data_IF_175432645778
#
_entry.id   IF_175432645778
#
_cell.length_a   1.000
_cell.length_b   1.000
_cell.length_c   1.000
_cell.angle_alpha   90.00
_cell.angle_beta   90.00
_cell.angle_gamma   90.00
#
_symmetry.space_group_name_H-M   'P 1'
#
loop_
_entity.id
_entity.type
_entity.pdbx_description
1 polymer ?
#
# COMPACT_ATOMS: atom_id res chain seq x y z
N UNK A 1 13.51 -2.28 -9.60
CA UNK A 1 13.22 -0.77 -10.38
C UNK A 1 14.95 0.19 -10.23
N UNK A 2 15.36 -0.20 -11.64
CA UNK A 2 17.22 0.11 -11.78
C UNK A 2 16.89 1.66 -12.02
N UNK A 3 17.37 2.78 -11.60
CA UNK A 3 17.67 4.19 -11.44
C UNK A 3 18.94 4.37 -11.79
N UNK A 4 19.56 3.13 -12.54
CA UNK A 4 21.14 3.38 -12.67
C UNK A 4 21.12 2.42 -14.07
N UNK A 5 21.55 2.64 -15.38
CA UNK A 5 22.47 1.78 -16.19
C UNK A 5 21.86 1.52 -17.19
N UNK A 6 20.50 1.65 -17.84
CA UNK A 6 19.45 1.37 -19.19
C UNK A 6 18.80 2.72 -19.44
N UNK A 7 19.01 3.30 -21.12
CA UNK A 7 18.95 4.24 -21.66
C UNK A 7 17.83 4.96 -20.85
N UNK A 8 17.80 6.07 -19.97
CA UNK A 8 16.53 6.90 -19.23
C UNK A 8 16.14 7.62 -20.63
N UNK A 9 14.70 7.14 -20.97
CA UNK A 9 13.01 7.67 -21.19
C UNK A 9 12.98 8.48 -19.60
N UNK A 10 13.98 9.63 -18.90
CA UNK A 10 13.58 9.93 -18.10
C UNK A 10 12.07 10.34 -17.76
N UNK A 11 10.93 9.75 -17.41
CA UNK A 11 9.90 10.27 -16.65
C UNK A 11 9.99 11.38 -16.23
N UNK A 12 9.99 12.46 -16.99
CA UNK A 12 9.80 14.23 -16.51
C UNK A 12 8.43 14.38 -15.71
N UNK A 13 8.86 14.21 -14.32
CA UNK A 13 8.12 14.84 -13.30
C UNK A 13 7.50 16.38 -13.88
N UNK A 14 6.05 16.12 -14.52
CA UNK A 14 5.15 17.18 -14.77
C UNK A 14 5.02 17.56 -12.98
N UNK A 15 5.38 18.46 -12.59
CA UNK A 15 5.18 18.93 -11.50
C UNK A 15 3.84 19.30 -11.49
N UNK A 16 3.43 19.64 -12.10
CA UNK A 16 1.69 20.29 -11.95
C UNK A 16 0.68 18.91 -11.93
N UNK A 17 1.20 17.98 -12.71
CA UNK A 17 0.11 16.92 -12.93
C UNK A 17 0.15 16.09 -11.93
N UNK A 18 1.17 15.68 -10.97
CA UNK A 18 1.70 15.02 -10.11
C UNK A 18 0.77 15.61 -8.40
N UNK A 19 0.77 16.91 -8.44
CA UNK A 19 -0.10 17.68 -7.31
C UNK A 19 -1.59 17.16 -7.46
N UNK A 20 -2.25 17.31 -8.60
CA UNK A 20 -3.50 16.92 -9.01
C UNK A 20 -4.38 15.38 -8.71
N UNK A 21 -3.47 14.37 -8.84
CA UNK A 21 -3.65 13.11 -8.84
C UNK A 21 -3.89 12.52 -6.90
N UNK A 22 -4.69 12.01 -7.28
CA UNK A 22 -5.65 11.41 -5.79
C UNK A 22 -5.37 10.02 -6.04
N UNK A 23 -4.36 9.17 -5.05
CA UNK A 23 -4.31 7.76 -5.33
C UNK A 23 -4.96 7.36 -3.95
N UNK A 24 -6.01 5.94 -4.07
CA UNK A 24 -6.71 5.58 -2.70
C UNK A 24 -6.11 4.57 -2.74
N UNK A 25 -5.49 4.08 -1.50
CA UNK A 25 -5.26 3.30 -0.83
C UNK A 25 -6.12 2.21 -0.11
N UNK A 26 -6.23 0.92 -0.11
CA UNK A 26 -7.05 -0.23 0.46
C UNK A 26 -6.46 -0.52 1.38
N UNK A 27 -5.97 -0.91 2.61
CA UNK A 27 -5.12 -1.33 3.54
C UNK A 27 -6.07 -1.38 4.81
N UNK A 28 -4.93 -1.63 5.69
CA UNK A 28 -5.22 -1.57 7.13
C UNK A 28 -5.16 -0.20 8.01
N UNK A 29 -5.25 0.76 7.40
CA UNK A 29 -5.04 2.43 7.33
C UNK A 29 -4.05 2.98 7.10
N UNK A 30 -3.77 4.12 8.08
CA UNK A 30 -2.63 4.69 7.76
C UNK A 30 -2.22 5.49 9.15
N UNK A 31 -0.65 5.64 9.34
CA UNK A 31 -0.06 6.26 10.33
C UNK A 31 0.22 7.91 10.37
N UNK A 32 -0.75 8.86 10.41
CA UNK A 32 -0.70 10.39 10.00
C UNK A 32 0.63 11.07 9.96
N UNK A 33 1.29 10.58 11.22
CA UNK A 33 2.58 11.45 12.28
C UNK A 33 3.83 10.99 11.29
N UNK A 34 3.76 9.75 10.24
CA UNK A 34 5.02 9.30 9.95
C UNK A 34 5.82 10.60 9.10
N UNK A 35 6.88 10.72 8.54
CA UNK A 35 7.58 11.48 7.85
C UNK A 35 7.65 11.30 6.42
N UNK A 36 7.00 10.47 5.96
CA UNK A 36 6.30 9.88 4.63
C UNK A 36 5.06 11.11 4.44
N UNK A 37 4.63 11.30 4.99
CA UNK A 37 3.36 11.80 4.98
C UNK A 37 3.05 13.26 5.32
N UNK A 38 4.41 13.42 5.76
CA UNK A 38 4.31 15.34 5.70
C UNK A 38 3.85 16.12 4.63
N UNK A 39 3.18 17.17 4.93
CA UNK A 39 2.09 17.87 3.77
C UNK A 39 3.27 19.28 3.80
N UNK A 40 4.92 18.92 3.90
CA UNK A 40 5.09 20.83 4.07
C UNK A 40 5.78 20.69 2.54
N UNK A 41 5.13 21.69 1.90
CA UNK A 41 5.13 22.28 0.28
C UNK A 41 3.97 21.11 -0.95
N UNK A 42 3.32 20.83 -0.18
CA UNK A 42 1.76 20.66 -1.06
C UNK A 42 0.87 21.75 -1.08
N UNK A 43 0.13 21.83 -1.99
CA UNK A 43 -0.50 23.02 -2.46
C UNK A 43 -2.12 22.48 -1.50
N UNK A 44 -3.05 23.17 -1.51
CA UNK A 44 -4.24 22.60 -1.23
C UNK A 44 -4.87 21.69 -1.65
N UNK A 45 -5.72 20.16 -1.26
CA UNK A 45 -6.72 19.44 -1.64
C UNK A 45 -6.90 19.72 -3.39
N UNK A 46 -6.97 18.94 -4.72
CA UNK A 46 -7.37 19.26 -5.51
C UNK A 46 -9.23 19.49 -5.59
N UNK A 47 -9.94 20.66 -6.78
CA UNK A 47 -11.04 20.57 -6.33
C UNK A 47 -12.23 20.03 -6.81
N UNK A 48 -11.55 18.98 -7.10
CA UNK A 48 -12.48 18.10 -7.85
C UNK A 48 -12.70 16.69 -6.50
N UNK A 49 -11.94 16.96 -6.00
CA UNK A 49 -11.65 15.91 -4.54
C UNK A 49 -13.04 16.14 -3.42
N UNK A 50 -13.87 15.45 -3.04
CA UNK A 50 -14.85 15.32 -2.48
C UNK A 50 -14.89 14.11 -1.47
N UNK A 51 -13.70 13.64 -1.29
CA UNK A 51 -13.86 12.99 -0.10
C UNK A 51 -13.80 13.65 1.30
N UNK A 52 -13.77 13.35 2.29
CA UNK A 52 -13.83 13.31 3.79
C UNK A 52 -12.62 13.34 4.63
N UNK A 53 -12.44 13.95 6.00
CA UNK A 53 -11.86 12.59 6.94
C UNK A 53 -12.91 12.77 7.46
N UNK A 54 -12.89 11.56 8.07
CA UNK A 54 -13.68 11.09 9.21
C UNK A 54 -13.52 9.82 9.74
N UNK A 55 -12.72 10.40 11.69
CA UNK A 55 -12.67 9.58 12.29
C UNK A 55 -12.16 10.62 13.55
N UNK A 56 -12.39 9.53 14.59
CA UNK A 56 -11.68 10.33 16.46
C UNK A 56 -10.62 10.32 16.30
N UNK A 57 -9.57 10.88 16.45
CA UNK A 57 -8.33 10.91 16.57
C UNK A 57 -7.36 10.60 15.75
N UNK A 58 -7.65 11.27 14.42
CA UNK A 58 -7.63 11.42 13.37
C UNK A 58 -7.55 12.69 12.33
N UNK A 59 -6.74 13.36 12.00
CA UNK A 59 -6.48 14.47 11.00
C UNK A 59 -5.64 14.46 9.62
N UNK A 60 -6.57 14.77 8.90
CA UNK A 60 -5.96 14.69 7.87
C UNK A 60 -4.91 16.10 7.18
N UNK A 61 -4.14 15.87 6.17
CA UNK A 61 -3.71 17.17 6.16
C UNK A 61 -3.53 17.14 4.68
N UNK A 62 -2.50 18.21 3.63
CA UNK A 62 -2.75 18.56 2.57
C UNK A 62 -1.56 17.44 1.79
N UNK A 63 -1.46 16.63 2.30
CA UNK A 63 -1.17 14.88 1.87
C UNK A 63 -1.54 13.82 1.87
N UNK A 64 -2.06 13.69 3.16
CA UNK A 64 -3.55 12.73 3.41
C UNK A 64 -4.48 13.35 3.61
N UNK A 65 -5.15 13.70 1.95
CA UNK A 65 -6.63 14.57 1.81
C UNK A 65 -7.36 14.07 2.49
N UNK A 66 -7.93 12.53 2.56
CA UNK A 66 -9.24 11.82 3.31
C UNK A 66 -8.82 10.65 3.78
N UNK A 67 -9.81 9.77 4.84
CA UNK A 67 -9.06 9.17 5.60
C UNK A 67 -10.70 8.40 5.58
N UNK A 68 -10.90 7.29 5.55
CA UNK A 68 -11.99 6.38 6.05
C UNK A 68 -11.94 5.30 6.69
N UNK A 69 -12.66 4.64 7.72
CA UNK A 69 -12.63 2.78 7.73
C UNK A 69 -14.02 2.46 8.29
N UNK A 70 -14.30 1.23 7.21
CA UNK A 70 -15.10 0.41 7.31
C UNK A 70 -15.14 -0.78 7.93
N UNK A 71 -15.88 -0.96 8.83
CA UNK A 71 -15.57 -2.24 10.16
C UNK A 71 -17.28 -2.54 9.93
N UNK A 72 -17.78 -3.54 8.75
CA UNK A 72 -19.06 -3.66 8.60
C UNK A 72 -19.72 -5.31 9.30
N UNK A 73 -20.33 -5.45 10.24
CA UNK A 73 -21.19 -6.84 10.89
C UNK A 73 -19.60 -7.45 11.37
N UNK A 74 -18.59 -7.31 11.99
CA UNK A 74 -18.10 -7.69 13.18
C UNK A 74 -17.69 -7.40 13.94
N UNK A 75 -17.48 -7.25 15.22
CA UNK A 75 -16.83 -6.50 16.31
C UNK A 75 -15.20 -6.41 15.60
N UNK A 76 -14.92 -5.10 16.22
CA UNK A 76 -13.29 -4.83 16.16
C UNK A 76 -11.83 -6.18 16.68
N UNK A 77 -11.31 -6.68 15.83
CA UNK A 77 -10.22 -7.49 16.48
C UNK A 77 -9.29 -6.72 17.86
N UNK A 78 -8.98 -7.55 18.37
CA UNK A 78 -8.54 -7.39 19.85
C UNK A 78 -7.27 -6.47 19.73
N UNK A 79 -7.25 -5.22 19.97
CA UNK A 79 -6.28 -4.49 19.96
C UNK A 79 -5.91 -3.25 18.25
N UNK A 80 -7.33 -3.63 17.34
CA UNK A 80 -7.53 -2.70 16.91
C UNK A 80 -8.69 -1.21 17.30
N UNK A 81 -8.63 -0.38 17.04
CA UNK A 81 -8.94 0.96 17.33
C UNK A 81 -10.11 1.09 16.04
N UNK A 82 -11.01 1.80 16.77
CA UNK A 82 -11.53 2.73 15.80
C UNK A 82 -11.27 3.86 14.83
N UNK A 83 -11.56 3.37 13.77
CA UNK A 83 -11.09 4.62 12.85
C UNK A 83 -9.98 3.91 11.76
N UNK A 84 -9.74 5.00 10.61
CA UNK A 84 -8.63 4.95 9.59
C UNK A 84 -7.17 4.92 10.44
N UNK A 85 -6.73 4.79 11.77
CA UNK A 85 -5.48 4.69 12.10
C UNK A 85 -4.87 3.42 11.82
N UNK A 86 -3.69 3.17 11.26
CA UNK A 86 -2.88 1.85 11.11
C UNK A 86 -2.93 1.58 12.53
N UNK A 87 -2.93 0.50 12.76
CA UNK A 87 -2.56 -0.42 14.25
C UNK A 87 -1.49 -1.56 13.51
N UNK A 88 -1.49 -2.18 12.54
CA UNK A 88 -0.99 -2.98 11.63
C UNK A 88 0.82 -2.77 11.06
N UNK A 89 0.85 -1.61 10.31
CA UNK A 89 1.64 -1.12 9.67
C UNK A 89 1.75 -1.54 7.89
N UNK A 90 1.02 -2.43 7.68
CA UNK A 90 0.96 -2.97 6.84
C UNK A 90 0.68 -1.52 5.50
N UNK A 91 -0.50 -1.05 6.06
CA UNK A 91 -1.39 0.08 5.18
C UNK A 91 -0.43 1.60 5.06
N UNK A 92 0.29 1.86 5.98
CA UNK A 92 1.30 2.86 6.45
C UNK A 92 2.50 2.25 5.55
N UNK A 93 2.81 1.01 5.09
CA UNK A 93 4.06 0.71 4.43
C UNK A 93 3.44 1.28 3.01
N UNK A 94 2.32 0.25 2.69
CA UNK A 94 1.62 0.58 1.11
C UNK A 94 1.91 1.41 0.77
N UNK A 95 1.46 2.95 1.95
CA UNK A 95 0.60 4.20 1.39
C UNK A 95 2.32 4.88 1.23
N UNK A 96 3.01 4.45 2.00
CA UNK A 96 4.56 5.14 1.90
C UNK A 96 5.20 5.06 0.49
N UNK A 97 4.90 3.79 -0.09
CA UNK A 97 5.38 3.68 -1.58
C UNK A 97 5.04 3.79 -2.63
N UNK A 98 3.59 4.03 -2.70
CA UNK A 98 2.65 4.45 -3.64
C UNK A 98 2.58 5.99 -3.86
N UNK A 99 2.03 6.57 -2.65
CA UNK A 99 2.35 8.15 -3.10
C UNK A 99 3.60 8.97 -2.27
N UNK A 100 4.32 8.27 -1.29
CA UNK A 100 5.15 8.94 0.16
C UNK A 100 6.27 9.86 -0.62
N UNK A 101 6.43 10.42 0.53
CA UNK A 101 7.71 11.28 0.17
C UNK A 101 8.92 11.30 0.51
N UNK A 102 9.54 11.55 -0.14
CA UNK A 102 11.02 11.02 -0.48
C UNK A 102 11.63 11.28 1.49
N UNK A 103 11.44 10.27 2.12
CA UNK A 103 12.15 9.91 3.68
C UNK A 103 13.92 9.18 3.70
N UNK A 104 14.29 10.07 4.50
CA UNK A 104 15.56 9.42 4.58
C UNK A 104 15.38 8.13 6.18
N UNK A 105 16.03 7.26 5.44
CA UNK A 105 16.56 6.29 6.83
C UNK A 105 15.43 5.56 7.17
N UNK A 106 14.48 5.12 6.53
CA UNK A 106 13.39 4.26 6.33
C UNK A 106 13.73 2.79 6.47
N UNK A 107 13.12 2.03 7.53
CA UNK A 107 13.20 0.50 7.87
C UNK A 107 12.07 -0.10 8.21
N UNK A 108 11.67 -1.50 8.45
CA UNK A 108 9.86 -1.99 8.10
C UNK A 108 9.91 -4.04 8.61
N UNK A 109 9.14 -3.49 9.61
CA UNK A 109 8.31 -5.09 10.24
C UNK A 109 6.64 -4.86 10.04
N UNK A 110 5.93 -5.52 9.91
CA UNK A 110 4.60 -5.63 9.81
C UNK A 110 3.81 -5.92 8.68
N UNK A 111 2.57 -6.75 8.78
CA UNK A 111 1.62 -7.73 7.75
C UNK A 111 0.42 -7.82 8.41
N UNK A 112 -0.64 -7.37 7.13
CA UNK A 112 -2.13 -7.27 7.60
C UNK A 112 -2.97 -7.48 6.70
N UNK A 113 -4.62 -7.82 6.53
CA UNK A 113 -5.45 -8.67 6.26
C UNK A 113 -6.76 -7.60 6.21
N UNK A 114 -7.51 -7.52 4.97
CA UNK A 114 -8.55 -5.97 4.88
C UNK A 114 -9.95 -6.17 3.82
N UNK A 115 -11.03 -5.86 4.04
CA UNK A 115 -12.61 -5.86 3.56
C UNK A 115 -12.30 -4.75 2.37
N UNK A 116 -12.51 -5.05 1.15
CA UNK A 116 -12.35 -3.85 0.30
C UNK A 116 -13.94 -3.32 -0.06
N UNK A 117 -15.32 -3.91 0.23
CA UNK A 117 -16.05 -3.98 -0.37
C UNK A 117 -16.84 -2.40 -0.73
N UNK A 118 -17.20 -2.00 0.93
CA UNK A 118 -17.29 -0.39 0.67
C UNK A 118 -16.62 0.61 0.47
N UNK A 119 -15.10 -0.15 0.54
CA UNK A 119 -14.00 1.46 -0.11
C UNK A 119 -14.28 1.76 -1.56
N UNK A 120 -14.35 1.20 -2.14
CA UNK A 120 -14.82 1.10 -3.44
C UNK A 120 -15.89 2.45 -4.43
N UNK A 121 -16.93 1.85 -3.61
CA UNK A 121 -18.20 3.17 -3.91
C UNK A 121 -17.65 4.50 -3.99
N UNK A 122 -16.93 4.68 -2.26
CA UNK A 122 -16.74 5.87 -2.13
C UNK A 122 -15.89 6.22 -2.70
N UNK A 123 -14.91 5.63 -2.70
CA UNK A 123 -13.26 6.11 -3.41
C UNK A 123 -13.59 6.84 -4.86
N UNK A 124 -14.49 5.82 -5.56
CA UNK A 124 -14.89 6.48 -6.91
C UNK A 124 -15.89 7.96 -7.18
N UNK A 125 -16.72 7.88 -5.84
CA UNK A 125 -17.38 9.30 -5.34
C UNK A 125 -16.38 10.18 -5.13
N UNK A 126 -15.74 10.24 -4.15
CA UNK A 126 -14.39 11.14 -3.60
C UNK A 126 -13.66 11.54 -4.82
N UNK A 127 -13.65 10.62 -6.27
CA UNK A 127 -12.86 11.32 -7.07
C UNK A 127 -11.26 10.93 -7.08
N UNK A 128 -10.87 10.00 -6.61
CA UNK A 128 -9.87 9.22 -6.61
C UNK A 128 -9.33 9.03 -8.13
N UNK A 129 -7.88 9.24 -8.67
CA UNK A 129 -7.13 8.48 -9.97
C UNK A 129 -7.43 7.26 -10.61
N UNK A 130 -6.41 6.88 -9.11
CA UNK A 130 -5.96 5.25 -9.36
C UNK A 130 -6.45 4.38 -7.85
N UNK A 131 -6.52 3.56 -7.50
CA UNK A 131 -6.38 2.60 -6.48
C UNK A 131 -5.20 1.25 -6.46
N UNK A 132 -5.00 1.36 -5.42
CA UNK A 132 -3.63 0.69 -4.66
C UNK A 132 -4.46 0.07 -3.80
N UNK A 133 -4.42 -1.29 -4.23
CA UNK A 133 -4.90 -2.68 -3.60
C UNK A 133 -4.07 -3.25 -3.12
N UNK A 134 -3.59 -3.74 -1.91
CA UNK A 134 -2.53 -4.89 -1.43
C UNK A 134 -3.29 -6.18 -0.59
N UNK A 135 -4.60 -5.53 -0.80
CA UNK A 135 -5.19 -7.00 -0.43
C UNK A 135 -5.86 -8.21 -1.73
N UNK A 136 -6.06 -9.17 -1.11
CA UNK A 136 -6.69 -10.16 -2.07
C UNK A 136 -7.37 -11.63 -1.21
N UNK A 137 -8.13 -12.55 -1.61
CA UNK A 137 -8.84 -13.49 -1.34
C UNK A 137 -7.64 -14.35 -1.04
N UNK A 138 -8.18 -15.46 -0.02
CA UNK A 138 -6.88 -16.71 0.16
C UNK A 138 -7.77 -18.16 -1.05
N UNK A 139 -8.71 -17.54 -1.72
CA UNK A 139 -8.92 -18.55 -2.85
C UNK A 139 -9.72 -17.62 -3.82
N UNK A 140 -9.31 -18.23 -5.05
CA UNK A 140 -10.13 -17.74 -6.86
C UNK A 140 -11.40 -17.83 -6.51
N UNK A 141 -12.42 -16.73 -7.02
CA UNK A 141 -13.57 -16.88 -6.62
C UNK A 141 -14.02 -16.31 -8.35
N UNK A 142 -15.25 -16.66 -8.65
CA UNK A 142 -15.77 -16.15 -9.97
C UNK A 142 -15.64 -14.61 -9.41
N UNK A 143 -16.06 -14.21 -10.89
CA UNK A 143 -15.60 -12.15 -10.72
C UNK A 143 -17.29 -11.63 -9.97
N UNK A 144 -18.43 -12.40 -10.32
CA UNK A 144 -19.66 -12.05 -9.32
C UNK A 144 -19.72 -12.61 -8.06
N UNK A 145 -18.77 -13.07 -7.36
CA UNK A 145 -18.33 -13.62 -5.76
C UNK A 145 -17.44 -12.77 -5.03
N UNK A 146 -16.67 -12.65 -6.38
CA UNK A 146 -15.30 -11.76 -5.59
C UNK A 146 -15.64 -9.91 -5.30
N UNK A 147 -15.98 -9.42 -3.96
CA UNK A 147 -16.01 -8.16 -3.78
C UNK A 147 -14.80 -7.11 -4.82
N UNK A 148 -13.57 -7.94 -4.44
CA UNK A 148 -12.70 -7.11 -5.03
C UNK A 148 -12.51 -6.70 -6.68
N UNK A 149 -13.13 -7.80 -7.77
CA UNK A 149 -13.34 -8.03 -8.53
C UNK A 149 -14.47 -6.94 -9.25
N UNK A 150 -16.08 -7.00 -8.42
CA UNK A 150 -17.09 -6.35 -8.62
C UNK A 150 -16.74 -5.30 -8.16
N UNK A 151 -16.00 -4.11 -7.13
CA UNK A 151 -15.58 -3.16 -7.06
C UNK A 151 -14.96 -2.38 -7.98
N UNK A 152 -13.59 -2.99 -8.01
CA UNK A 152 -12.68 -3.00 -9.75
C UNK A 152 -13.50 -3.31 -10.45
N UNK A 153 -13.94 -3.55 -10.55
CA UNK A 153 -14.99 -3.48 -12.33
C UNK A 153 -15.78 -1.72 -12.21
N UNK A 154 -16.63 -1.82 -11.37
CA UNK A 154 -17.16 -0.20 -11.23
C UNK A 154 -16.04 0.93 -11.28
N UNK A 155 -14.82 0.57 -10.81
CA UNK A 155 -13.51 1.47 -10.65
C UNK A 155 -13.19 1.80 -12.49
N UNK A 156 -13.27 0.35 -12.79
CA UNK A 156 -12.69 0.58 -14.49
C UNK A 156 -13.82 1.61 -15.60
N UNK A 157 -15.21 1.13 -15.01
CA UNK A 157 -16.30 1.64 -15.86
C UNK A 157 -16.28 3.44 -15.25
N UNK A 158 -15.60 3.83 -14.11
CA UNK A 158 -15.10 5.30 -14.27
C UNK A 158 -13.89 5.27 -14.36
N UNK A 159 -12.68 5.03 -14.58
CA UNK A 159 -11.49 5.40 -15.55
C UNK A 159 -11.12 5.36 -14.39
N UNK A 160 -10.98 4.61 -13.47
CA UNK A 160 -10.16 4.22 -12.54
C UNK A 160 -9.65 3.41 -12.36
N UNK A 161 -8.38 3.06 -12.47
CA UNK A 161 -7.33 1.74 -12.70
C UNK A 161 -6.92 1.30 -11.17
N UNK A 162 -7.04 0.15 -11.06
CA UNK A 162 -6.67 -0.57 -9.77
C UNK A 162 -5.63 -1.63 -9.89
N UNK A 163 -4.39 -1.08 -9.19
CA UNK A 163 -3.18 -2.12 -9.71
C UNK A 163 -3.38 -2.73 -7.49
N UNK A 164 -3.51 -4.10 -8.05
CA UNK A 164 -3.71 -5.21 -7.52
C UNK A 164 -2.49 -6.49 -6.87
N UNK A 165 -2.58 -6.93 -5.71
CA UNK A 165 -1.30 -7.68 -5.53
C UNK A 165 -1.70 -8.95 -6.33
N UNK A 166 -1.14 -10.09 -6.87
CA UNK A 166 -1.09 -11.51 -6.88
C UNK A 166 -1.52 -12.42 -6.06
N UNK A 167 -1.24 -12.32 -5.21
CA UNK A 167 -0.78 -12.84 -3.54
C UNK A 167 0.20 -13.42 -3.44
N UNK A 168 0.52 -13.70 -2.08
CA UNK A 168 1.65 -14.84 -1.57
C UNK A 168 1.79 -16.27 -1.91
N UNK A 169 0.70 -16.54 -2.18
CA UNK A 169 0.78 -18.32 -1.96
C UNK A 169 1.75 -19.00 -2.70
N UNK A 170 2.38 -18.53 -3.71
CA UNK A 170 3.40 -18.91 -4.62
C UNK A 170 4.37 -20.36 -3.78
N UNK A 171 4.82 -20.39 -4.89
CA UNK A 171 5.34 -21.15 -6.10
C UNK A 171 4.56 -21.92 -7.12
N UNK A 172 3.35 -22.41 -6.40
CA UNK A 172 2.94 -23.29 -7.09
C UNK A 172 2.16 -22.77 -8.46
N UNK A 173 2.07 -23.67 -9.36
CA UNK A 173 1.05 -23.03 -10.58
C UNK A 173 -0.70 -22.88 -9.65
N UNK A 174 -1.48 -21.67 -10.29
CA UNK A 174 -2.91 -21.87 -9.71
C UNK A 174 -3.01 -21.19 -8.68
N UNK A 175 -2.34 -19.97 -8.29
CA UNK A 175 -2.05 -19.58 -6.33
C UNK A 175 -2.34 -18.51 -6.95
N UNK A 176 -2.45 -17.34 -7.72
CA UNK A 176 -2.72 -16.63 -8.44
C UNK A 176 -4.24 -16.25 -7.74
N UNK A 177 -4.85 -15.05 -7.42
CA UNK A 177 -5.96 -14.93 -6.88
C UNK A 177 -6.36 -13.66 -7.50
N UNK A 178 -6.16 -12.45 -7.99
CA UNK A 178 -6.24 -11.09 -8.96
C UNK A 178 -6.52 -12.02 -10.16
N UNK A 179 -7.81 -11.96 -10.04
CA UNK A 179 -7.92 -12.77 -12.03
C UNK A 179 -8.40 -12.00 -12.89
N UNK A 180 -8.87 -11.10 -12.41
CA UNK A 180 -10.16 -10.52 -13.03
C UNK A 180 -9.01 -9.61 -13.97
N UNK A 181 -9.84 -9.33 -15.96
CA UNK A 181 -9.22 -9.16 -16.42
C UNK A 181 -8.74 -7.23 -16.88
N UNK A 182 -9.67 -6.59 -15.66
CA UNK A 182 -9.93 -5.20 -15.84
C UNK A 182 -8.76 -4.93 -14.29
N UNK A 183 -8.37 -5.60 -13.89
CA UNK A 183 -7.24 -5.51 -12.67
C UNK A 183 -6.06 -5.35 -13.23
N UNK A 184 -5.27 -4.66 -12.73
CA UNK A 184 -3.66 -4.97 -12.72
C UNK A 184 -3.21 -5.46 -11.82
N UNK A 185 -2.46 -6.95 -12.19
CA UNK A 185 -2.93 -7.50 -10.86
C UNK A 185 -0.28 -8.06 -11.25
N UNK A 186 -0.13 -7.43 -10.03
CA UNK A 186 1.65 -7.67 -9.49
C UNK A 186 2.07 -8.32 -9.32
N UNK A 187 2.76 -8.75 -9.85
CA UNK A 187 3.93 -9.99 -8.95
C UNK A 187 4.68 -9.52 -8.26
N UNK A 188 5.71 -9.93 -7.54
CA UNK A 188 6.66 -9.67 -6.59
C UNK A 188 8.07 -9.87 -7.59
N UNK A 189 9.20 -9.39 -7.18
CA UNK A 189 10.52 -10.18 -7.40
C UNK A 189 11.37 -9.20 -6.95
N UNK A 190 12.47 -9.48 -6.96
CA UNK A 190 14.09 -9.31 -6.08
C UNK A 190 14.19 -8.39 -7.07
N UNK A 191 15.35 -7.62 -6.50
CA UNK A 191 16.17 -6.15 -6.59
C UNK A 191 17.64 -6.71 -5.90
N UNK A 192 18.58 -5.60 -6.84
CA UNK A 192 20.02 -6.08 -6.59
C UNK A 192 20.56 -5.76 -5.08
N UNK A 193 19.86 -4.57 -4.29
CA UNK A 193 19.90 -5.00 -2.63
C UNK A 193 19.63 -5.67 -2.02
N UNK A 194 20.43 -6.71 -1.51
CA UNK A 194 20.56 -7.67 -0.32
C UNK A 194 20.81 -7.33 0.82
N UNK A 195 19.85 -7.86 1.71
CA UNK A 195 20.09 -7.56 3.10
C UNK A 195 21.22 -8.79 3.64
N UNK A 196 22.09 -9.10 4.39
CA UNK A 196 23.12 -9.85 4.70
C UNK A 196 23.86 -9.71 5.99
N UNK A 197 23.18 -10.16 7.09
CA UNK A 197 23.68 -10.48 8.19
C UNK A 197 25.14 -11.43 8.57
N UNK A 198 26.27 -10.96 8.69
CA UNK A 198 27.49 -11.49 9.21
C UNK A 198 27.69 -12.57 10.44
N UNK A 199 27.18 -13.71 10.44
CA UNK A 199 27.44 -14.47 11.82
C UNK A 199 29.09 -14.72 12.23
N UNK A 200 29.75 -14.64 13.15
CA UNK A 200 30.85 -15.14 13.51
C UNK A 200 30.06 -16.07 14.63
N UNK A 201 31.12 -17.89 13.66
CA UNK A 201 30.78 -18.50 14.78
C UNK A 201 32.29 -18.62 15.56
N UNK A 202 32.31 -19.65 17.15
CA UNK A 202 32.92 -19.62 17.88
C UNK A 202 34.57 -20.40 17.24
N UNK A 203 34.77 -20.72 16.43
CA UNK A 203 35.48 -21.08 15.35
C UNK A 203 36.37 -20.45 14.66
N UNK A 204 35.92 -18.85 14.56
CA UNK A 204 36.51 -17.61 13.93
C UNK A 204 35.95 -18.12 12.37
N UNK A 205 34.97 -18.90 12.05
CA UNK A 205 34.32 -19.26 10.44
C UNK A 205 33.18 -18.24 10.60
N UNK A 206 33.12 -17.46 9.39
CA UNK A 206 32.40 -16.93 9.29
C UNK A 206 31.18 -17.16 7.92
N UNK A 207 29.46 -17.15 8.40
CA UNK A 207 28.72 -17.28 8.02
C UNK A 207 28.05 -16.03 7.21
N UNK A 208 26.87 -15.97 6.10
CA UNK A 208 26.50 -15.38 5.57
C UNK A 208 25.12 -15.61 5.64
N UNK A 209 24.27 -14.89 6.53
CA UNK A 209 22.90 -15.20 6.64
C UNK A 209 22.09 -13.89 5.84
N UNK A 210 21.23 -14.65 4.97
CA UNK A 210 19.76 -13.26 4.70
C UNK A 210 18.90 -13.10 5.78
N UNK A 211 19.02 -12.18 6.48
CA UNK A 211 18.06 -11.61 8.00
C UNK A 211 18.27 -10.27 7.41
N UNK A 212 17.21 -9.67 7.70
CA UNK A 212 17.14 -7.92 7.66
C UNK A 212 17.31 -7.65 9.90
N UNK A 213 17.29 -8.69 10.51
CA UNK A 213 17.58 -8.46 11.59
C UNK A 213 18.84 -7.36 12.02
N UNK A 214 18.77 -6.23 12.98
CA UNK A 214 19.66 -5.26 13.53
C UNK A 214 20.50 -6.73 14.05
N UNK A 215 21.83 -6.36 14.08
CA UNK A 215 22.72 -7.63 15.28
C UNK A 215 22.78 -6.63 16.77
N UNK A 216 22.03 -7.37 17.38
CA UNK A 216 22.57 -7.20 19.14
C UNK A 216 24.28 -7.08 19.52
N UNK A 217 24.68 -6.07 19.79
CA UNK A 217 25.73 -6.11 20.11
C UNK A 217 25.89 -6.69 21.40
N UNK A 218 26.05 -8.39 21.48
CA UNK A 218 26.33 -9.23 22.38
C UNK A 218 27.88 -8.34 23.32
N UNK A 219 27.58 -7.90 23.93
CA UNK A 219 29.05 -7.47 24.89
C UNK A 219 29.36 -8.25 26.08
#
# INVERSE_FOLDING_TARGET
>A
MGLYGFSTKRIRRVKQVGSNIVVGVFDSGIWPESPSFNDKGFDPPPSKWKGTCSAFNFTCNRKIIGARAYHIGRPLPHGDVEGPRDTDGHGTHCASIAPGGLVNKASLNGLGLGTARGAFDDAISDGVDIISLSVGGNISRKYFRDPIAIGSFHAIQNNILTSNSAGNWGPNVYTVTSLSPWLLSVAASTMDRKFVTKVQIGNKRSIQHLNPHKPSRFT
#
